data_IF_462906272266
#
_entry.id   IF_462906272266
#
_cell.length_a   1.000
_cell.length_b   1.000
_cell.length_c   1.000
_cell.angle_alpha   90.00
_cell.angle_beta   90.00
_cell.angle_gamma   90.00
#
_symmetry.space_group_name_H-M   'P 1'
#
loop_
_entity.id
_entity.type
_entity.pdbx_description
1 polymer ?
#
# COMPACT_ATOMS: atom_id res chain seq x y z
N UNK A 1 7.97 5.64 -3.41
CA UNK A 1 6.75 5.04 -4.45
C UNK A 1 7.11 4.73 -5.79
N UNK A 2 6.85 3.74 -6.81
CA UNK A 2 7.01 3.28 -8.03
C UNK A 2 5.79 2.92 -8.76
N UNK A 3 6.07 2.79 -9.92
CA UNK A 3 4.90 2.52 -11.14
C UNK A 3 4.37 0.81 -11.13
N UNK A 4 5.76 0.19 -10.17
CA UNK A 4 4.92 -1.31 -10.18
C UNK A 4 4.74 -1.75 -8.91
N UNK A 5 4.05 -0.94 -8.28
CA UNK A 5 2.62 -1.25 -7.11
C UNK A 5 1.73 -1.19 -6.41
N UNK A 6 1.10 -0.99 -5.86
CA UNK A 6 -0.81 -0.59 -6.00
C UNK A 6 -1.10 0.68 -4.70
N UNK A 7 -2.47 1.15 -4.94
CA UNK A 7 -2.09 2.26 -4.62
C UNK A 7 -4.33 1.84 -3.89
N UNK A 8 -4.74 2.70 -3.05
CA UNK A 8 -5.80 3.06 -2.70
C UNK A 8 -6.24 4.58 -2.15
N UNK A 9 -6.70 4.98 -3.24
CA UNK A 9 -7.25 6.48 -3.82
C UNK A 9 -8.28 6.46 -2.37
N UNK A 10 -8.60 7.88 -1.74
CA UNK A 10 -9.60 7.74 -1.26
C UNK A 10 -10.07 9.46 -1.24
N UNK A 11 -11.12 9.58 -2.12
CA UNK A 11 -10.83 10.87 -2.96
C UNK A 11 -12.63 11.52 -2.74
N UNK A 12 -12.71 12.82 -2.37
CA UNK A 12 -13.84 13.61 -1.95
C UNK A 12 -13.80 14.58 -3.32
N UNK A 13 -14.86 14.51 -4.26
CA UNK A 13 -14.70 15.47 -4.93
C UNK A 13 -15.79 16.75 -4.21
N UNK A 14 -15.66 18.33 -5.11
CA UNK A 14 -16.26 19.11 -4.56
C UNK A 14 -17.83 19.30 -3.97
N UNK A 15 -18.48 18.45 -4.60
CA UNK A 15 -19.94 17.80 -4.36
C UNK A 15 -20.07 17.25 -3.19
N UNK A 16 -19.07 17.15 -2.71
CA UNK A 16 -19.03 16.02 -1.43
C UNK A 16 -18.76 14.77 -1.31
N UNK A 17 -19.28 14.33 -2.36
CA UNK A 17 -19.18 12.57 -2.89
C UNK A 17 -17.64 12.40 -2.45
N UNK A 18 -17.61 10.96 -1.85
CA UNK A 18 -16.42 10.44 -1.68
C UNK A 18 -16.34 8.75 -2.34
N UNK A 19 -15.47 8.73 -3.12
CA UNK A 19 -14.93 7.45 -3.78
C UNK A 19 -13.93 7.10 -3.72
N UNK A 20 -13.74 5.72 -3.97
CA UNK A 20 -12.29 4.73 -3.35
C UNK A 20 -12.33 4.06 -4.87
N UNK A 21 -10.67 4.43 -5.11
CA UNK A 21 -10.05 3.99 -6.44
C UNK A 21 -9.19 2.82 -5.68
N UNK A 22 -8.99 1.58 -6.31
CA UNK A 22 -8.44 0.87 -5.70
C UNK A 22 -8.10 -0.18 -6.14
N UNK A 23 -6.83 0.08 -6.73
CA UNK A 23 -5.40 -0.58 -7.43
C UNK A 23 -4.13 -1.53 -6.81
N UNK A 24 -4.89 -1.96 -5.56
CA UNK A 24 -4.29 -3.16 -5.04
C UNK A 24 -3.78 -4.42 -6.19
N UNK A 25 -2.43 -4.44 -5.92
CA UNK A 25 -1.87 -5.73 -6.82
C UNK A 25 -3.52 -7.05 -6.89
N UNK A 26 -3.19 -7.73 -7.70
CA UNK A 26 -3.69 -8.84 -8.05
C UNK A 26 -2.87 -10.04 -7.99
N UNK A 27 -3.49 -11.39 -7.47
CA UNK A 27 -2.57 -12.63 -7.70
C UNK A 27 -3.08 -12.91 -8.90
N UNK A 28 -1.82 -13.81 -9.98
CA UNK A 28 -1.97 -14.02 -11.00
C UNK A 28 -2.36 -14.89 -11.75
N UNK A 29 -3.11 -15.07 -12.55
CA UNK A 29 -4.56 -16.47 -12.63
C UNK A 29 -4.11 -17.96 -12.91
N UNK A 30 -2.22 -17.82 -13.34
CA UNK A 30 -2.20 -19.25 -13.08
C UNK A 30 -1.44 -19.09 -11.39
N UNK A 31 -1.55 -18.81 -10.33
CA UNK A 31 -0.94 -18.97 -9.35
C UNK A 31 -1.46 -20.44 -8.55
N UNK A 32 -0.18 -20.74 -8.08
CA UNK A 32 -0.38 -22.21 -7.60
C UNK A 32 -0.78 -21.96 -6.12
N UNK A 33 -1.69 -22.21 -5.12
CA UNK A 33 -1.69 -22.27 -3.70
C UNK A 33 -1.19 -22.48 -2.89
N UNK A 34 -0.27 -23.34 -3.19
CA UNK A 34 0.88 -24.55 -2.10
C UNK A 34 2.25 -23.15 -2.60
N UNK A 35 2.31 -22.07 -3.25
CA UNK A 35 3.44 -20.76 -3.15
C UNK A 35 2.62 -20.40 -1.54
N UNK A 36 1.65 -20.35 -1.13
CA UNK A 36 1.33 -19.66 0.04
C UNK A 36 1.58 -20.43 0.91
N UNK A 37 1.64 -21.70 1.15
CA UNK A 37 2.34 -22.55 2.18
C UNK A 37 3.84 -22.40 2.35
N UNK A 38 4.41 -22.77 1.18
CA UNK A 38 6.06 -22.59 0.60
C UNK A 38 6.50 -21.35 1.35
N UNK A 39 5.73 -20.03 1.52
CA UNK A 39 6.53 -18.58 1.59
C UNK A 39 7.23 -18.88 0.60
N UNK A 40 7.19 -19.07 -1.29
CA UNK A 40 7.94 -18.67 -1.58
C UNK A 40 7.56 -17.47 -2.36
N UNK A 41 8.20 -16.53 -2.76
CA UNK A 41 8.03 -14.97 -3.29
C UNK A 41 7.20 -15.24 -4.71
N UNK A 42 6.69 -14.27 -4.46
CA UNK A 42 5.72 -14.05 -5.82
C UNK A 42 5.30 -12.78 -6.36
N UNK A 43 5.25 -11.98 -7.53
CA UNK A 43 4.65 -11.16 -7.87
C UNK A 43 3.25 -10.86 -8.29
N UNK A 44 2.76 -9.27 -7.67
CA UNK A 44 1.40 -9.29 -8.03
C UNK A 44 1.23 -8.26 -9.09
N UNK A 45 0.44 -8.74 -9.79
CA UNK A 45 -0.13 -7.43 -11.10
C UNK A 45 -0.19 -6.16 -10.67
N UNK A 46 0.76 -5.44 -11.38
CA UNK A 46 0.86 -3.59 -10.68
C UNK A 46 -0.62 -2.53 -11.14
N UNK A 47 -1.03 -2.02 -9.89
CA UNK A 47 -2.25 -1.21 -10.08
C UNK A 47 -1.90 -0.22 -10.38
N UNK A 48 -0.39 0.55 -9.95
CA UNK A 48 -0.60 2.50 -9.78
C UNK A 48 -0.75 2.79 -11.22
N UNK A 49 -0.30 2.46 -12.25
CA UNK A 49 -0.60 3.14 -13.70
C UNK A 49 -1.92 3.24 -13.54
N UNK A 50 -2.41 2.08 -13.71
CA UNK A 50 -4.32 2.50 -13.86
C UNK A 50 -4.66 2.93 -13.04
N UNK A 51 -4.20 3.38 -11.64
CA UNK A 51 -5.08 4.12 -11.02
C UNK A 51 -4.77 5.65 -11.11
N UNK A 52 -3.18 5.69 -11.75
CA UNK A 52 -3.29 7.43 -12.24
C UNK A 52 -4.07 7.77 -13.46
N UNK A 53 -4.76 7.01 -14.74
CA UNK A 53 -5.18 6.76 -15.57
C UNK A 53 -6.34 6.80 -15.09
N UNK A 54 -7.35 6.17 -13.94
CA UNK A 54 -8.54 6.34 -13.94
C UNK A 54 -9.02 7.72 -12.88
N UNK A 55 -8.02 8.07 -12.02
CA UNK A 55 -7.76 9.03 -11.52
C UNK A 55 -7.79 10.49 -12.38
N UNK A 56 -6.92 10.51 -13.45
CA UNK A 56 -6.97 11.51 -13.98
C UNK A 56 -8.14 11.51 -14.91
N UNK A 57 -8.67 10.52 -15.42
CA UNK A 57 -10.28 10.30 -16.63
C UNK A 57 -11.31 10.58 -15.51
N UNK A 58 -11.27 10.36 -14.30
CA UNK A 58 -12.31 10.97 -13.71
C UNK A 58 -12.13 12.69 -13.46
N UNK A 59 -11.18 13.01 -12.52
CA UNK A 59 -10.75 13.99 -12.24
C UNK A 59 -9.81 15.34 -12.29
N UNK A 60 -8.97 14.50 -13.54
CA UNK A 60 -7.69 15.19 -13.97
C UNK A 60 -8.34 16.75 -14.55
N UNK A 61 -7.95 18.04 -14.46
CA UNK A 61 -7.77 19.23 -15.49
C UNK A 61 -6.50 19.33 -16.39
N UNK A 62 -5.68 18.64 -16.05
CA UNK A 62 -4.09 18.51 -16.80
C UNK A 62 -4.16 17.99 -17.79
N UNK A 63 -2.67 18.25 -18.76
CA UNK A 63 -2.92 17.05 -20.12
C UNK A 63 -2.27 16.14 -19.09
N UNK A 64 -2.76 14.88 -19.51
CA UNK A 64 -1.94 13.54 -18.69
C UNK A 64 -0.46 13.86 -18.72
N UNK A 65 0.15 14.05 -20.30
CA UNK A 65 1.45 14.16 -20.68
C UNK A 65 2.45 14.95 -19.83
N UNK A 66 1.75 15.94 -19.38
CA UNK A 66 2.30 17.37 -18.39
C UNK A 66 2.57 17.05 -17.27
N UNK A 67 1.84 15.96 -16.46
CA UNK A 67 1.79 15.30 -14.83
C UNK A 67 3.17 14.85 -15.16
N UNK A 68 3.63 13.96 -15.74
CA UNK A 68 4.99 13.12 -15.62
C UNK A 68 6.45 14.21 -15.70
N UNK A 69 6.21 15.36 -16.44
CA UNK A 69 7.53 16.02 -17.18
C UNK A 69 8.47 16.54 -15.78
N UNK A 70 7.66 16.59 -15.16
CA UNK A 70 8.37 16.90 -13.64
C UNK A 70 9.27 15.80 -13.08
N UNK A 71 8.99 14.47 -13.11
CA UNK A 71 9.54 13.16 -12.18
C UNK A 71 10.38 12.78 -13.46
N UNK A 72 9.88 12.97 -14.91
CA UNK A 72 10.79 12.62 -16.03
C UNK A 72 12.16 13.09 -16.23
N UNK A 73 11.90 14.51 -15.54
CA UNK A 73 13.06 15.42 -16.14
C UNK A 73 13.88 15.03 -14.30
N UNK A 74 13.76 14.78 -13.12
CA UNK A 74 13.76 14.50 -12.00
C UNK A 74 15.04 12.77 -12.32
N UNK A 75 14.28 12.26 -12.68
CA UNK A 75 14.66 10.97 -13.23
C UNK A 75 16.26 10.61 -14.17
N UNK A 76 16.23 12.03 -15.29
CA UNK A 76 17.04 12.16 -15.99
C UNK A 76 18.02 12.84 -15.53
N UNK A 77 17.77 14.41 -15.23
CA UNK A 77 18.96 14.76 -14.41
C UNK A 77 19.22 14.47 -13.73
N UNK A 78 18.80 14.01 -12.61
CA UNK A 78 19.49 13.16 -11.10
C UNK A 78 18.89 14.21 -9.67
N UNK A 79 18.52 13.60 -8.69
CA UNK A 79 18.72 13.91 -7.34
C UNK A 79 19.34 13.91 -5.95
N UNK A 80 19.89 14.26 -5.55
CA UNK A 80 20.97 14.36 -4.07
C UNK A 80 20.36 13.11 -3.59
N UNK A 81 20.92 12.12 -3.48
CA UNK A 81 20.96 10.99 -2.81
C UNK A 81 20.43 11.35 -0.99
N UNK A 82 18.86 10.92 -0.38
CA UNK A 82 18.83 11.30 0.78
C UNK A 82 19.54 10.69 1.80
N UNK A 83 19.82 11.75 3.06
CA UNK A 83 19.84 10.88 4.18
C UNK A 83 19.36 9.24 4.81
N UNK A 84 18.61 9.91 4.49
CA UNK A 84 17.84 8.08 4.47
C UNK A 84 17.80 7.66 4.06
N UNK A 85 17.34 7.41 2.56
CA UNK A 85 18.17 6.36 1.57
C UNK A 85 19.00 5.65 1.70
N UNK A 86 20.42 7.02 2.15
CA UNK A 86 21.75 6.61 1.96
C UNK A 86 21.95 5.16 3.26
N UNK A 87 21.26 5.36 4.43
CA UNK A 87 20.78 4.54 5.66
C UNK A 87 20.82 3.20 4.72
N UNK A 88 19.81 3.03 3.92
CA UNK A 88 19.45 1.83 3.67
C UNK A 88 19.79 1.42 2.55
N UNK A 89 20.78 1.40 1.97
CA UNK A 89 22.10 0.91 0.68
C UNK A 89 22.98 -0.28 1.44
N UNK A 90 23.03 -0.36 2.32
CA UNK A 90 23.80 -1.20 2.94
C UNK A 90 22.76 -2.89 2.72
N UNK A 91 21.56 -2.78 2.45
CA UNK A 91 20.35 -4.15 2.29
C UNK A 91 20.38 -4.24 0.92
N UNK A 92 21.18 -3.87 0.11
CA UNK A 92 21.31 -3.88 -1.50
C UNK A 92 22.41 -5.14 -2.03
N UNK A 93 23.22 -5.54 -0.76
CA UNK A 93 24.63 -6.47 -0.70
C UNK A 93 24.18 -7.56 -1.53
N UNK A 94 22.98 -7.97 -1.33
CA UNK A 94 22.92 -9.33 -1.88
C UNK A 94 21.59 -9.24 -3.38
N UNK A 95 21.35 -7.78 -3.90
CA UNK A 95 21.05 -8.12 -5.48
C UNK A 95 22.04 -7.07 -6.12
N UNK A 96 23.06 -7.69 -7.13
CA UNK A 96 23.44 -6.97 -7.79
C UNK A 96 22.76 -6.66 -8.78
N UNK A 97 21.49 -6.63 -9.25
CA UNK A 97 20.82 -5.65 -10.52
C UNK A 97 20.52 -4.47 -9.52
N UNK A 98 20.00 -4.05 -8.61
CA UNK A 98 19.62 -3.18 -7.98
C UNK A 98 20.67 -2.34 -7.37
N UNK A 99 21.68 -2.83 -6.87
CA UNK A 99 23.28 -2.49 -6.71
C UNK A 99 23.48 -1.38 -8.01
N UNK A 100 23.85 -1.94 -9.12
CA UNK A 100 24.04 -1.06 -9.87
C UNK A 100 23.38 0.15 -10.10
N UNK A 101 22.09 0.45 -10.05
CA UNK A 101 21.76 1.61 -10.03
C UNK A 101 22.10 2.46 -8.76
N UNK A 102 22.51 1.75 -7.79
CA UNK A 102 23.45 2.60 -6.57
C UNK A 102 25.03 3.09 -6.63
N UNK A 103 25.65 2.39 -8.18
CA UNK A 103 26.60 2.65 -8.38
C UNK A 103 27.21 3.86 -8.81
N UNK A 104 28.27 4.98 -8.79
CA UNK A 104 28.85 5.65 -9.93
C UNK A 104 29.28 4.72 -11.19
N UNK A 105 30.04 5.88 -11.86
CA UNK A 105 30.90 4.91 -12.85
C UNK A 105 32.30 3.92 -12.66
N UNK A 106 32.18 4.38 -11.95
CA UNK A 106 33.60 3.51 -11.22
C UNK A 106 32.98 2.09 -10.77
N UNK A 107 31.62 2.12 -10.16
CA UNK A 107 31.37 0.87 -9.54
C UNK A 107 31.36 0.85 -8.17
N UNK A 108 31.37 2.44 -7.55
CA UNK A 108 31.78 2.52 -5.96
C UNK A 108 30.00 3.07 -5.65
N UNK A 109 29.31 2.51 -4.20
CA UNK A 109 27.64 2.82 -4.10
C UNK A 109 27.92 4.28 -4.14
N UNK A 110 27.10 4.67 -4.34
CA UNK A 110 26.71 5.92 -3.85
C UNK A 110 26.53 6.27 -2.53
N UNK A 111 26.84 7.86 -1.86
CA UNK A 111 26.82 8.15 -0.66
C UNK A 111 25.65 9.00 -0.63
N UNK A 112 25.27 9.75 0.43
CA UNK A 112 24.38 10.86 1.04
C UNK A 112 25.18 12.03 0.39
N UNK A 113 24.32 13.03 -0.49
CA UNK A 113 24.08 14.05 -1.25
C UNK A 113 24.74 13.70 -2.65
N UNK A 114 25.58 12.10 -3.14
CA UNK A 114 25.60 12.04 -4.28
C UNK A 114 24.47 12.56 -5.45
N UNK A 115 24.68 12.36 -6.45
CA UNK A 115 23.60 12.33 -7.74
C UNK A 115 23.07 10.82 -7.81
N UNK A 116 22.21 10.91 -7.66
CA UNK A 116 21.34 9.22 -7.60
C UNK A 116 20.38 10.05 -9.58
N UNK A 117 20.53 9.18 -10.33
CA UNK A 117 19.59 9.07 -11.68
C UNK A 117 18.99 7.49 -11.94
N UNK A 118 17.85 7.84 -12.69
CA UNK A 118 16.90 6.62 -13.09
C UNK A 118 16.63 6.56 -14.64
N UNK A 119 17.35 6.78 -15.49
CA UNK A 119 17.35 7.09 -16.95
C UNK A 119 16.52 6.19 -17.73
N UNK A 120 16.22 5.16 -17.22
CA UNK A 120 15.25 4.09 -17.69
C UNK A 120 14.09 4.32 -17.22
N UNK A 121 14.16 4.45 -15.61
CA UNK A 121 12.83 4.96 -15.55
C UNK A 121 12.18 6.05 -16.46
N UNK A 122 12.65 7.10 -16.38
CA UNK A 122 12.64 7.85 -17.21
C UNK A 122 12.05 7.79 -18.64
N UNK A 123 13.10 6.93 -19.64
CA UNK A 123 12.59 6.52 -20.42
C UNK A 123 11.12 5.69 -20.53
N UNK A 124 10.90 4.64 -19.27
CA UNK A 124 9.65 4.31 -19.44
C UNK A 124 8.56 5.44 -18.92
N UNK A 125 8.78 6.08 -18.31
CA UNK A 125 7.27 7.26 -18.01
C UNK A 125 7.47 8.28 -19.22
N UNK A 126 8.21 8.47 -19.93
CA UNK A 126 8.13 9.15 -21.37
C UNK A 126 7.61 8.54 -22.03
N UNK A 127 7.36 7.03 -22.26
CA UNK A 127 6.41 6.13 -22.92
C UNK A 127 4.94 6.42 -22.61
N UNK A 128 4.76 6.35 -20.91
CA UNK A 128 3.74 6.26 -20.32
C UNK A 128 2.83 7.76 -20.29
N UNK A 129 3.29 8.67 -20.62
CA UNK A 129 3.47 10.28 -21.09
C UNK A 129 2.71 10.47 -22.47
N UNK A 130 3.28 10.00 -23.37
CA UNK A 130 3.21 9.78 -24.68
C UNK A 130 1.61 9.14 -25.18
N UNK A 131 1.91 7.55 -24.43
CA UNK A 131 1.12 6.63 -25.13
C UNK A 131 -0.04 5.86 -24.42
N UNK A 132 -0.22 6.79 -23.22
CA UNK A 132 -1.36 6.35 -21.93
C UNK A 132 -0.63 5.62 -21.47
N UNK A 133 -1.66 4.93 -20.11
CA UNK A 133 -1.21 3.71 -19.33
C UNK A 133 -1.11 2.18 -20.08
N UNK A 134 -2.07 2.34 -20.97
CA UNK A 134 -1.95 0.88 -21.54
C UNK A 134 -0.52 0.63 -22.18
N UNK A 135 0.22 1.41 -22.80
CA UNK A 135 1.55 1.57 -22.93
C UNK A 135 2.09 0.35 -21.59
N UNK A 136 2.25 0.43 -20.64
CA UNK A 136 2.47 -0.53 -19.64
C UNK A 136 2.33 -1.67 -19.55
N UNK A 137 1.18 -1.82 -20.05
CA UNK A 137 -0.20 -3.43 -19.78
C UNK A 137 0.19 -3.88 -20.98
N UNK A 138 0.53 -3.55 -22.14
CA UNK A 138 0.03 -4.25 -23.42
C UNK A 138 1.27 -3.97 -24.46
N UNK A 139 2.16 -3.15 -24.16
CA UNK A 139 3.65 -2.71 -25.17
C UNK A 139 4.64 -3.47 -25.03
N UNK A 140 5.71 -2.56 -25.04
CA UNK A 140 6.97 -3.09 -25.14
C UNK A 140 7.53 -3.11 -23.60
N UNK A 141 6.69 -2.40 -22.63
CA UNK A 141 6.76 -2.11 -21.12
C UNK A 141 7.01 -3.44 -21.27
N UNK A 142 5.47 -3.69 -21.38
CA UNK A 142 4.68 -5.21 -20.64
C UNK A 142 5.89 -6.18 -21.00
N UNK A 143 5.96 -6.54 -22.15
CA UNK A 143 7.06 -7.68 -22.72
C UNK A 143 8.10 -7.84 -21.86
N UNK A 144 9.00 -6.48 -21.79
CA UNK A 144 9.95 -6.85 -21.05
C UNK A 144 9.91 -6.71 -19.69
N UNK A 145 9.04 -6.12 -18.90
CA UNK A 145 8.51 -6.50 -17.68
C UNK A 145 8.73 -8.39 -17.32
N UNK A 146 7.59 -8.51 -18.45
CA UNK A 146 7.37 -10.00 -18.40
C UNK A 146 8.30 -10.74 -18.36
N UNK A 147 9.68 -10.64 -19.48
CA UNK A 147 10.15 -11.14 -19.53
C UNK A 147 11.65 -11.44 -17.84
N UNK A 148 11.68 -9.97 -17.75
CA UNK A 148 12.28 -10.05 -16.49
C UNK A 148 12.16 -10.71 -15.69
N UNK A 149 10.56 -11.07 -15.31
CA UNK A 149 10.18 -11.64 -14.33
C UNK A 149 9.88 -13.18 -14.53
N UNK A 150 10.20 -13.57 -15.75
CA UNK A 150 9.99 -15.45 -16.07
C UNK A 150 11.36 -15.35 -15.83
N UNK A 151 12.80 -14.80 -16.10
CA UNK A 151 14.25 -14.93 -15.94
C UNK A 151 14.59 -15.36 -14.24
N UNK A 152 13.88 -14.54 -13.69
CA UNK A 152 13.64 -13.78 -12.27
C UNK A 152 12.67 -15.34 -11.78
N UNK A 153 12.28 -16.24 -12.60
CA UNK A 153 11.33 -17.24 -11.97
C UNK A 153 10.01 -16.64 -11.27
N UNK A 154 9.45 -15.92 -11.79
CA UNK A 154 8.42 -15.38 -11.80
C UNK A 154 7.12 -16.26 -12.50
N UNK A 155 5.96 -15.79 -12.27
CA UNK A 155 5.09 -16.60 -13.16
C UNK A 155 3.60 -15.48 -13.69
N UNK A 156 4.16 -14.16 -13.90
CA UNK A 156 2.99 -13.17 -14.20
C UNK A 156 2.88 -13.23 -15.68
N UNK A 157 2.47 -12.81 -16.18
CA UNK A 157 1.82 -13.69 -18.05
C UNK A 157 1.33 -11.93 -18.38
N UNK A 158 2.01 -12.05 -19.70
CA UNK A 158 0.96 -10.27 -20.75
C UNK A 158 -0.60 -10.63 -20.25
N UNK A 159 -1.26 -11.40 -20.40
CA UNK A 159 -2.66 -11.90 -20.05
C UNK A 159 -2.66 -11.27 -18.78
N UNK A 160 -2.52 -11.43 -17.82
CA UNK A 160 -2.00 -10.98 -16.22
C UNK A 160 -2.35 -9.35 -16.36
N UNK A 161 -1.14 -9.14 -16.93
CA UNK A 161 -0.96 -7.46 -17.25
C UNK A 161 -1.94 -6.79 -17.65
N UNK A 162 -2.62 -7.58 -18.92
CA UNK A 162 -3.33 -7.05 -19.96
C UNK A 162 -5.18 -6.78 -19.41
N UNK A 163 -5.11 -7.65 -18.62
CA UNK A 163 -6.46 -7.77 -17.68
C UNK A 163 -7.09 -7.34 -16.25
N UNK A 164 -5.52 -6.94 -16.55
CA UNK A 164 -5.84 -5.76 -14.72
C UNK A 164 -6.68 -4.60 -15.01
N UNK A 165 -7.60 -4.53 -13.73
CA UNK A 165 -8.56 -3.40 -13.58
C UNK A 165 -8.57 -2.76 -12.42
N UNK A 166 -8.54 -1.28 -12.32
CA UNK A 166 -9.25 -1.08 -10.70
C UNK A 166 -10.35 -0.96 -10.31
N UNK A 167 -10.56 -0.98 -8.85
CA UNK A 167 -12.17 -1.41 -8.49
C UNK A 167 -12.08 0.31 -8.27
N UNK A 168 -13.52 0.71 -8.44
CA UNK A 168 -13.73 2.02 -8.26
C UNK A 168 -14.94 1.60 -7.40
N UNK A 169 -15.29 1.71 -6.44
CA UNK A 169 -16.38 1.85 -5.63
C UNK A 169 -16.91 3.18 -4.84
N UNK A 170 -17.79 3.12 -3.90
CA UNK A 170 -18.21 4.40 -2.63
C UNK A 170 -17.77 3.96 -1.48
N UNK A 171 -17.01 4.95 -0.59
CA UNK A 171 -16.52 4.85 0.45
C UNK A 171 -17.44 4.50 1.12
N UNK A 172 -17.37 3.53 2.46
CA UNK A 172 -18.14 3.54 3.59
C UNK A 172 -17.88 4.68 4.87
N UNK A 173 -19.78 4.91 4.49
CA UNK A 173 -19.48 6.28 5.60
C UNK A 173 -20.16 6.03 7.38
N UNK A 174 -19.20 5.70 7.90
CA UNK A 174 -19.31 5.53 9.47
C UNK A 174 -19.25 6.14 10.29
N UNK A 175 -20.74 7.00 10.61
CA UNK A 175 -21.04 8.16 12.08
C UNK A 175 -19.61 7.89 13.20
N UNK A 176 -18.74 8.80 13.71
CA UNK A 176 -18.03 8.82 14.37
C UNK A 176 -18.34 10.22 15.31
N UNK A 177 -19.08 10.16 16.48
CA UNK A 177 -19.48 10.97 17.04
C UNK A 177 -20.42 12.29 16.72
N UNK A 178 -19.89 13.70 16.22
CA UNK A 178 -20.59 14.49 15.39
C UNK A 178 -19.99 14.52 13.71
N UNK A 179 -18.82 13.62 13.63
CA UNK A 179 -18.43 13.43 12.29
C UNK A 179 -18.41 11.95 11.58
N UNK A 180 -18.81 12.60 10.39
CA UNK A 180 -18.92 11.18 9.55
C UNK A 180 -16.80 11.01 8.70
N UNK A 181 -17.15 9.92 9.44
CA UNK A 181 -15.67 9.27 8.48
C UNK A 181 -16.17 8.50 7.33
N UNK A 182 -15.05 8.44 6.35
CA UNK A 182 -15.62 8.00 4.92
C UNK A 182 -13.92 7.23 5.25
N UNK A 183 -14.53 5.87 4.37
CA UNK A 183 -12.84 4.68 4.69
C UNK A 183 -13.08 3.84 3.32
N UNK A 184 -12.03 3.28 2.95
CA UNK A 184 -11.87 2.14 1.88
C UNK A 184 -12.97 0.63 2.60
N UNK A 185 -13.73 0.18 1.80
CA UNK A 185 -14.09 -1.10 1.88
C UNK A 185 -13.07 -2.02 1.77
N UNK A 186 -12.95 -3.36 2.11
CA UNK A 186 -12.07 -4.33 1.97
C UNK A 186 -11.52 -4.61 0.82
N UNK A 187 -10.42 -5.28 0.67
CA UNK A 187 -9.55 -5.37 1.91
C UNK A 187 -8.60 -4.38 2.65
N UNK A 188 -9.21 -3.48 2.33
CA UNK A 188 -8.67 -1.96 3.36
C UNK A 188 -9.24 -2.18 4.41
N UNK A 189 -8.05 -1.24 5.45
CA UNK A 189 -8.12 -1.32 7.16
C UNK A 189 -9.26 -0.76 7.41
N UNK A 190 -9.95 0.14 6.98
CA UNK A 190 -10.94 1.18 7.35
C UNK A 190 -11.73 0.59 8.20
N UNK A 191 -12.14 -0.55 8.40
CA UNK A 191 -12.98 -0.95 9.22
C UNK A 191 -12.55 -1.30 10.35
N UNK A 192 -11.27 -1.93 10.91
CA UNK A 192 -10.35 -2.20 11.93
C UNK A 192 -10.16 -0.67 12.56
N UNK A 193 -10.14 0.43 11.66
CA UNK A 193 -9.77 1.97 12.21
C UNK A 193 -11.54 2.33 13.17
N UNK A 194 -12.10 2.57 12.41
CA UNK A 194 -13.63 2.53 12.98
C UNK A 194 -14.13 1.65 14.16
N UNK A 195 -13.64 -0.17 14.21
CA UNK A 195 -13.73 -0.56 15.38
C UNK A 195 -12.98 0.30 16.49
N UNK A 196 -11.44 0.32 16.28
CA UNK A 196 -10.81 1.21 17.50
C UNK A 196 -11.75 2.39 18.10
N UNK A 197 -11.54 3.29 17.03
CA UNK A 197 -12.29 4.89 17.68
C UNK A 197 -13.36 4.30 18.32
N UNK A 198 -14.37 3.71 17.76
CA UNK A 198 -15.55 3.22 18.30
C UNK A 198 -15.66 2.79 19.96
N UNK A 199 -14.68 1.84 19.81
CA UNK A 199 -14.45 1.30 21.02
C UNK A 199 -13.90 2.14 22.22
N UNK A 200 -12.87 2.75 21.74
CA UNK A 200 -11.96 4.15 22.60
C UNK A 200 -13.53 5.11 22.67
N UNK A 201 -14.28 5.57 22.19
CA UNK A 201 -15.06 6.57 22.23
C UNK A 201 -15.96 6.72 23.76
N UNK A 202 -16.29 4.84 23.83
CA UNK A 202 -17.41 4.95 25.02
C UNK A 202 -16.50 4.71 26.29
N UNK A 203 -15.08 4.95 26.40
CA UNK A 203 -14.51 5.03 27.74
C UNK A 203 -14.52 7.08 28.20
N UNK A 204 -15.27 7.43 27.13
CA UNK A 204 -15.09 9.29 27.91
C UNK A 204 -14.26 9.39 27.82
N UNK A 205 -13.28 9.38 26.93
CA UNK A 205 -11.72 10.40 26.94
C UNK A 205 -11.43 11.73 27.41
N UNK A 206 -11.11 11.82 28.22
CA UNK A 206 -10.91 13.43 28.53
C UNK A 206 -9.73 14.16 28.58
N UNK A 207 -9.33 15.19 28.54
CA UNK A 207 -7.84 15.52 29.10
C UNK A 207 -6.63 15.09 30.57
N UNK A 208 -7.76 14.60 31.04
CA UNK A 208 -7.54 13.98 32.09
C UNK A 208 -7.15 12.53 32.51
N UNK A 209 -8.03 11.70 31.25
CA UNK A 209 -7.31 10.53 31.03
C UNK A 209 -5.79 10.23 30.42
N UNK A 210 -5.76 11.62 29.80
CA UNK A 210 -3.10 11.08 29.73
C UNK A 210 -2.93 11.56 30.59
N UNK A 211 -3.41 11.72 32.12
CA UNK A 211 -2.85 11.77 33.12
C UNK A 211 -2.12 10.93 34.29
N UNK A 212 -1.56 11.18 34.70
CA UNK A 212 -0.88 9.95 36.05
C UNK A 212 -1.47 8.86 35.92
N UNK A 213 -2.34 7.82 36.79
CA UNK A 213 -2.83 6.99 36.90
C UNK A 213 -3.92 6.29 35.76
N UNK A 214 -4.17 7.21 35.30
CA UNK A 214 -5.48 7.44 34.19
C UNK A 214 -5.27 7.03 32.63
N UNK A 215 -3.95 7.68 32.48
CA UNK A 215 -3.08 7.55 31.58
C UNK A 215 -2.64 5.76 31.13
N UNK A 216 -1.91 5.79 32.35
CA UNK A 216 -1.91 4.10 32.41
C UNK A 216 -2.97 3.18 32.12
N UNK A 217 -3.70 3.35 32.45
CA UNK A 217 -5.78 2.96 32.01
C UNK A 217 -6.33 3.14 30.62
N UNK A 218 -5.75 3.87 30.46
CA UNK A 218 -6.23 4.57 29.01
C UNK A 218 -5.29 3.89 27.95
N UNK A 219 -4.09 3.54 28.03
CA UNK A 219 -3.12 2.85 26.99
C UNK A 219 -3.15 1.56 26.89
N UNK A 220 -3.37 0.83 28.19
CA UNK A 220 -4.02 -0.37 28.63
C UNK A 220 -5.51 -0.62 27.83
N UNK A 221 -6.33 0.41 27.85
CA UNK A 221 -7.84 -0.29 26.99
C UNK A 221 -7.18 -0.20 25.78
N UNK A 222 -6.57 0.93 25.37
CA UNK A 222 -6.06 1.22 23.76
C UNK A 222 -4.97 -0.68 23.13
N UNK A 223 -4.22 -0.83 24.16
CA UNK A 223 -3.31 -1.94 23.61
C UNK A 223 -4.44 -3.23 23.17
N UNK A 224 -5.77 -3.21 24.56
CA UNK A 224 -6.37 -4.89 24.84
C UNK A 224 -7.23 -4.16 23.22
N UNK A 225 -7.43 -2.99 23.07
CA UNK A 225 -8.59 -2.69 21.69
C UNK A 225 -7.72 -3.04 20.45
N UNK A 226 -6.64 -2.94 20.32
CA UNK A 226 -5.35 -3.19 19.10
C UNK A 226 -5.50 -4.84 19.19
N UNK A 227 -5.56 -5.44 20.19
CA UNK A 227 -5.32 -6.65 20.07
C UNK A 227 -6.75 -7.62 19.51
N UNK A 228 -7.63 -7.05 20.01
CA UNK A 228 -9.01 -7.60 19.36
C UNK A 228 -9.00 -6.99 18.09
N UNK A 229 -8.75 -5.62 17.55
CA UNK A 229 -8.57 -4.93 16.08
C UNK A 229 -7.85 -6.20 15.32
N UNK A 230 -6.40 -6.83 15.61
CA UNK A 230 -5.92 -7.87 14.89
C UNK A 230 -6.27 -9.10 14.51
N UNK A 231 -7.05 -9.56 16.10
CA UNK A 231 -7.71 -10.77 15.54
C UNK A 231 -9.21 -10.77 14.87
N UNK A 232 -9.32 -9.41 14.23
CA UNK A 232 -10.67 -9.10 13.68
C UNK A 232 -10.28 -8.96 11.59
N UNK A 233 -8.44 -8.51 11.87
CA UNK A 233 -8.53 -8.76 10.45
C UNK A 233 -8.57 -9.35 9.60
N UNK A 234 -8.26 -10.63 10.17
CA UNK A 234 -8.69 -12.03 9.24
C UNK A 234 -9.97 -11.44 8.02
N UNK A 235 -10.38 -10.64 8.34
CA UNK A 235 -12.50 -10.66 7.86
C UNK A 235 -12.37 -9.68 6.74
N UNK A 236 -11.09 -8.91 7.07
CA UNK A 236 -10.41 -7.94 5.59
C UNK A 236 -10.38 -8.38 4.56
N UNK A 237 -10.88 -9.23 3.96
CA UNK A 237 -10.22 -9.63 2.51
C UNK A 237 -10.81 -9.47 1.49
N UNK A 238 -10.55 -10.02 0.38
CA UNK A 238 -11.12 -9.10 -0.85
C UNK A 238 -12.23 -9.66 -1.08
N UNK A 239 -13.09 -8.72 -1.23
CA UNK A 239 -14.74 -8.74 -1.36
C UNK A 239 -15.43 -9.58 -2.41
N UNK A 240 -14.53 -10.33 -3.46
CA UNK A 240 -14.79 -10.47 -4.63
C UNK A 240 -14.64 -12.61 -3.89
N UNK A 241 -13.66 -12.61 -2.66
CA UNK A 241 -13.84 -13.78 -2.39
C UNK A 241 -14.17 -14.08 -0.89
N UNK A 242 -14.83 -13.02 -0.38
CA UNK A 242 -15.29 -12.95 0.86
C UNK A 242 -16.62 -12.15 1.26
N UNK A 243 -16.93 -12.45 2.39
CA UNK A 243 -18.31 -11.72 2.75
C UNK A 243 -18.01 -10.45 3.30
N UNK A 244 -18.39 -9.37 3.25
CA UNK A 244 -17.87 -8.07 3.97
C UNK A 244 -19.44 -7.94 5.23
N UNK A 245 -19.87 -8.99 5.35
CA UNK A 245 -20.59 -8.70 6.50
C UNK A 245 -19.80 -8.76 8.53
N UNK A 246 -19.05 -9.29 8.48
CA UNK A 246 -17.70 -9.08 9.38
C UNK A 246 -17.22 -7.79 9.43
N UNK A 247 -16.59 -7.16 8.39
CA UNK A 247 -16.25 -6.06 8.51
C UNK A 247 -17.06 -4.89 8.71
N UNK A 248 -18.69 -4.65 8.23
CA UNK A 248 -19.55 -4.12 8.08
C UNK A 248 -19.83 -3.72 9.91
N UNK A 249 -19.94 -5.43 10.23
CA UNK A 249 -20.49 -5.00 11.66
C UNK A 249 -19.36 -4.45 12.22
N UNK A 250 -17.41 -4.51 11.77
CA UNK A 250 -16.57 -3.92 12.78
C UNK A 250 -16.65 -2.49 12.64
N UNK A 251 -17.84 -1.52 11.86
CA UNK A 251 -18.14 -0.26 11.79
C UNK A 251 -18.93 0.07 12.75
N UNK A 252 -19.80 -0.96 13.70
CA UNK A 252 -21.23 -0.55 13.78
C UNK A 252 -21.12 -0.18 15.48
N UNK A 253 -21.36 0.92 15.84
CA UNK A 253 -20.99 0.90 17.59
C UNK A 253 -21.17 0.04 18.52
N UNK A 254 -22.55 -1.11 18.16
CA UNK A 254 -22.86 -1.92 18.71
C UNK A 254 -22.02 -3.13 18.94
N UNK A 255 -21.14 -3.55 17.92
CA UNK A 255 -20.43 -4.75 17.93
C UNK A 255 -19.09 -3.83 18.58
N UNK A 256 -18.68 -2.15 18.86
CA UNK A 256 -17.80 -2.19 19.95
C UNK A 256 -17.77 -2.08 21.15
N UNK A 257 -19.22 -1.91 21.30
CA UNK A 257 -19.58 -1.75 22.87
C UNK A 257 -19.59 -3.26 23.65
N UNK A 258 -20.28 -4.39 22.63
CA UNK A 258 -20.05 -5.72 22.87
C UNK A 258 -18.36 -6.23 23.04
N UNK A 259 -17.33 -5.50 22.13
CA UNK A 259 -16.05 -6.11 22.34
C UNK A 259 -15.30 -5.57 23.45
N UNK A 260 -16.05 -4.04 24.00
CA UNK A 260 -15.59 -3.07 25.05
C UNK A 260 -15.58 -4.18 25.96
N UNK A 261 -16.67 -4.66 26.33
CA UNK A 261 -17.22 -5.33 27.20
C UNK A 261 -16.16 -6.15 27.95
N UNK A 262 -15.28 -7.21 26.72
CA UNK A 262 -14.58 -7.86 27.02
C UNK A 262 -13.40 -7.75 27.45
N UNK A 263 -13.15 -6.07 27.33
CA UNK A 263 -12.14 -5.23 28.06
C UNK A 263 -11.63 -5.54 29.13
N UNK A 264 -10.69 -6.19 30.36
CA UNK A 264 -10.13 -6.06 31.69
C UNK A 264 -9.51 -4.51 31.82
N UNK A 265 -9.93 -3.51 32.58
CA UNK A 265 -9.28 -2.65 33.23
C UNK A 265 -7.94 -3.33 34.01
N UNK A 266 -7.46 -4.29 34.44
CA UNK A 266 -6.82 -5.04 35.73
C UNK A 266 -5.76 -6.16 34.89
N UNK A 267 -6.23 -6.64 33.85
CA UNK A 267 -5.48 -7.57 33.16
C UNK A 267 -5.76 -7.78 31.28
N UNK A 268 -4.27 -8.92 30.53
CA UNK A 268 -4.20 -9.31 29.60
C UNK A 268 -4.48 -10.41 29.77
N UNK A 269 -5.16 -11.37 28.48
CA UNK A 269 -5.43 -12.55 28.36
C UNK A 269 -4.88 -12.97 27.49
N UNK A 270 -4.08 -14.21 27.00
CA UNK A 270 -3.34 -15.00 25.98
C UNK A 270 -4.32 -15.21 24.61
N UNK A 271 -3.23 -15.13 23.82
CA UNK A 271 -3.95 -14.93 22.23
C UNK A 271 -5.24 -15.61 21.79
N UNK A 272 -5.59 -16.52 22.59
CA UNK A 272 -6.93 -17.11 22.19
C UNK A 272 -7.97 -16.15 22.47
N UNK A 273 -7.89 -15.90 23.58
CA UNK A 273 -8.90 -14.67 23.67
C UNK A 273 -8.61 -13.12 22.78
N UNK A 274 -8.39 -13.34 22.03
CA UNK A 274 -8.15 -12.37 20.77
C UNK A 274 -8.12 -12.67 19.56
N UNK A 275 -8.21 -14.01 19.63
CA UNK A 275 -8.16 -14.87 18.72
C UNK A 275 -7.41 -14.15 17.29
N UNK A 276 -5.97 -13.86 17.84
CA UNK A 276 -5.17 -13.32 17.07
C UNK A 276 -4.11 -14.71 16.80
N UNK A 277 -3.86 -14.77 15.48
CA UNK A 277 -3.05 -15.47 14.86
C UNK A 277 -1.70 -14.74 14.64
N UNK A 278 -0.55 -15.38 14.84
CA UNK A 278 1.22 -14.82 14.96
C UNK A 278 0.88 -14.13 13.61
N UNK A 279 0.96 -13.28 12.97
CA UNK A 279 1.48 -12.59 11.62
C UNK A 279 3.02 -11.70 12.13
N UNK A 280 3.92 -12.19 10.84
CA UNK A 280 4.88 -10.63 11.20
C UNK A 280 4.33 -9.24 10.30
N UNK A 281 4.21 -8.38 11.05
CA UNK A 281 4.22 -7.34 10.33
C UNK A 281 4.80 -6.59 9.26
N UNK A 282 4.66 -6.73 8.41
CA UNK A 282 5.68 -5.56 7.21
C UNK A 282 5.73 -4.11 7.21
N UNK A 283 6.54 -3.95 6.82
CA UNK A 283 7.26 -2.14 7.03
C UNK A 283 6.84 -1.72 5.68
N UNK A 284 6.73 -0.08 6.16
CA UNK A 284 6.74 0.72 5.30
C UNK A 284 5.35 0.79 4.26
N UNK A 285 4.69 1.93 4.34
CA UNK A 285 3.84 2.47 3.42
C UNK A 285 4.25 4.05 3.17
N UNK A 286 3.74 4.46 1.92
CA UNK A 286 4.01 5.91 1.89
C UNK A 286 2.42 6.76 1.47
N UNK A 287 1.83 7.57 2.20
CA UNK A 287 0.92 8.38 2.41
C UNK A 287 0.90 9.55 2.12
N UNK A 288 0.05 9.75 1.22
CA UNK A 288 0.03 11.40 0.47
C UNK A 288 -1.40 12.21 1.07
N UNK A 289 -1.83 13.14 1.18
CA UNK A 289 -2.95 13.93 1.32
C UNK A 289 -3.07 15.49 1.06
N UNK A 290 -3.47 15.83 -0.25
CA UNK A 290 -4.40 16.78 -0.88
C UNK A 290 -6.07 17.44 -0.84
N UNK A 291 -5.13 18.87 -0.59
CA UNK A 291 -6.61 19.14 -0.49
C UNK A 291 -6.71 20.55 -1.63
N UNK A 292 -7.15 20.97 -2.69
CA UNK A 292 -7.66 21.80 -4.08
C UNK A 292 -8.23 22.59 -3.26
N UNK A 293 -8.28 24.14 -3.81
CA UNK A 293 -8.91 24.94 -3.90
C UNK A 293 -10.48 24.94 -3.75
N UNK A 294 -11.04 23.97 -4.57
CA UNK A 294 -12.38 23.48 -5.19
C UNK A 294 -13.01 22.99 -4.13
N UNK A 295 -12.29 22.78 -2.95
CA UNK A 295 -12.75 21.90 -1.73
C UNK A 295 -12.78 20.40 -1.79
N UNK A 296 -12.22 20.00 -3.15
CA UNK A 296 -11.77 18.32 -3.64
C UNK A 296 -10.54 18.47 -2.62
N UNK A 297 -10.70 16.90 -1.90
CA UNK A 297 -9.60 16.59 -1.37
C UNK A 297 -8.75 14.99 -1.93
N UNK A 298 -7.99 15.06 -1.40
CA UNK A 298 -7.42 13.08 -1.70
C UNK A 298 -6.67 12.44 -0.79
N UNK A 299 -6.77 11.33 -0.82
CA UNK A 299 -6.05 10.44 0.37
C UNK A 299 -5.31 9.29 -0.22
N UNK A 300 -4.18 9.07 -0.74
CA UNK A 300 -3.69 8.37 -0.89
C UNK A 300 -2.68 7.36 -0.28
N UNK A 301 -3.08 6.14 -0.32
CA UNK A 301 -2.40 5.26 0.46
C UNK A 301 -1.26 3.86 -0.27
N UNK A 302 0.11 4.34 -0.63
CA UNK A 302 0.51 3.59 -1.74
C UNK A 302 1.74 2.19 -0.73
N UNK A 303 1.46 1.04 -1.79
CA UNK A 303 2.25 0.46 -0.94
C UNK A 303 3.26 -0.81 -1.94
N UNK A 304 4.36 -0.88 -2.12
CA UNK A 304 4.96 -1.63 -3.05
C UNK A 304 4.78 -3.36 -1.86
N UNK A 305 4.12 -4.25 -2.15
CA UNK A 305 4.02 -5.70 -1.55
C UNK A 305 5.74 -6.06 -1.08
N UNK A 306 5.73 -6.21 0.04
CA UNK A 306 7.03 -7.17 0.30
C UNK A 306 7.28 -8.56 0.50
N UNK A 307 5.94 -8.96 0.03
CA UNK A 307 5.74 -10.78 -0.08
C UNK A 307 6.81 -11.22 -1.64
N UNK A 308 7.05 -10.31 -2.65
CA UNK A 308 7.16 -10.48 -3.84
C UNK A 308 8.78 -10.14 -3.96
N UNK A 309 9.41 -11.19 -4.58
CA UNK A 309 10.73 -11.38 -5.66
C UNK A 309 11.14 -10.19 -5.65
N UNK A 310 12.35 -9.97 -5.19
CA UNK A 310 12.86 -8.65 -5.70
C UNK A 310 13.37 -9.17 -7.93
N UNK A 311 12.66 -8.27 -8.04
CA UNK A 311 12.70 -8.12 -9.85
C UNK A 311 13.00 -6.60 -9.96
N UNK A 312 14.18 -6.33 -9.96
CA UNK A 312 14.64 -5.25 -10.87
C UNK A 312 14.90 -5.67 -12.06
N UNK A 313 13.79 -5.03 -13.02
CA UNK A 313 13.93 -5.53 -14.41
C UNK A 313 14.80 -4.52 -15.18
N UNK A 314 16.14 -5.44 -15.65
CA UNK A 314 17.44 -4.65 -16.45
C UNK A 314 16.67 -3.89 -17.97
N UNK A 315 15.86 -4.34 -17.96
CA UNK A 315 14.94 -3.52 -19.80
C UNK A 315 14.52 -2.46 -19.53
N UNK A 316 13.41 -2.17 -18.45
CA UNK A 316 12.86 -1.21 -18.21
C UNK A 316 12.92 -0.08 -17.09
N UNK A 317 13.91 -0.87 -16.29
CA UNK A 317 13.68 0.02 -14.70
C UNK A 317 12.58 0.53 -14.08
N UNK A 318 11.78 -0.35 -14.31
CA UNK A 318 10.75 -0.68 -13.56
C UNK A 318 10.81 -1.06 -12.54
N UNK A 319 11.10 -0.69 -11.55
CA UNK A 319 11.13 -1.16 -9.69
C UNK A 319 9.96 -1.98 -9.94
N UNK A 320 9.61 -3.31 -9.76
CA UNK A 320 8.34 -3.77 -9.34
C UNK A 320 8.06 -3.43 -7.90
N UNK A 321 9.43 -3.41 -6.88
CA UNK A 321 9.26 -3.05 -5.92
C UNK A 321 10.93 -2.09 -5.48
N UNK A 322 9.85 -1.09 -5.15
CA UNK A 322 11.40 0.00 -4.18
C UNK A 322 12.81 -0.74 -3.96
N UNK A 323 13.70 0.09 -4.10
CA UNK A 323 15.03 -0.91 -4.34
C UNK A 323 14.97 -1.08 -2.48
N UNK A 324 14.63 -1.16 -1.81
CA UNK A 324 15.12 -1.02 -0.34
C UNK A 324 14.40 -1.80 0.75
N UNK A 325 13.73 -2.52 0.64
CA UNK A 325 13.11 -3.69 1.86
C UNK A 325 13.11 -5.17 1.13
N UNK A 326 14.30 -5.65 0.96
CA UNK A 326 13.96 -7.42 1.21
C UNK A 326 14.37 -7.35 3.08
N UNK A 327 13.58 -8.28 3.43
CA UNK A 327 13.34 -9.15 4.40
C UNK A 327 13.03 -10.05 4.27
N UNK A 328 14.47 -10.93 4.73
CA UNK A 328 14.27 -12.46 4.70
C UNK A 328 12.68 -13.22 5.29
N UNK A 329 12.26 -13.99 4.65
CA UNK A 329 10.93 -14.62 5.04
C UNK A 329 11.73 -16.10 5.38
N UNK A 330 12.20 -16.11 6.62
CA UNK A 330 11.70 -17.04 7.16
C UNK A 330 11.08 -17.15 8.64
N UNK A 331 10.14 -18.29 8.19
CA UNK A 331 9.18 -18.86 9.62
C UNK A 331 8.03 -18.25 9.41
N UNK A 332 7.21 -18.86 8.85
CA UNK A 332 5.02 -18.77 8.71
C UNK A 332 4.73 -17.90 8.22
N UNK A 333 4.60 -18.42 7.22
CA UNK A 333 2.57 -18.48 6.34
C UNK A 333 2.10 -19.47 7.22
#
# INVERSE_FOLDING_TARGET
>A
MGVGGGSIFTIRDASGKVQIINARETVPKNFNPELLKKCTEWIGVPGEVRAYEEVHRQYGKLPWASLFQPTIKMAREGIPLSPVLARFLYMLQDDKTLQKLFTDKNGKLLKEGDTLRFEKLADTLEVIAEKGADAFYTGEIARSLISDIKDAGGILSLEDLNSFEVSVTSAWKVPLGDFDMYIPPPPAGGATLSFILNTMRGYNLSSESLRGKQKTLTFHRYVETCKFANGLKKFLRDPRFGSEREPLKMTQEGFAMKMRALISSSQTYGPQHYNVTPYLDSWGTTHLSVLAEDGSAVSLHYKTQIHTKRVSTASANVCLTTPLFQIKLSNQC
#
